data_IF_167094923814
#
_entry.id   IF_167094923814
#
_cell.length_a   1.000
_cell.length_b   1.000
_cell.length_c   1.000
_cell.angle_alpha   90.00
_cell.angle_beta   90.00
_cell.angle_gamma   90.00
#
_symmetry.space_group_name_H-M   'P 1'
#
loop_
_entity.id
_entity.type
_entity.pdbx_description
1 polymer ?
#
# COMPACT_ATOMS: atom_id res chain seq x y z
N UNK A 1 14.32 -0.01 2.52
CA UNK A 1 14.37 -0.09 4.01
C UNK A 1 14.53 1.25 4.59
N UNK A 2 14.05 1.54 5.49
CA UNK A 2 13.77 2.38 6.87
C UNK A 2 15.88 2.43 7.88
N UNK A 3 15.96 3.82 7.70
CA UNK A 3 17.28 4.36 8.50
C UNK A 3 17.67 3.81 9.56
N UNK A 4 17.09 2.58 10.08
CA UNK A 4 16.98 1.67 11.48
C UNK A 4 17.38 0.60 10.89
N UNK A 5 17.38 0.11 9.45
CA UNK A 5 17.48 -1.42 9.05
C UNK A 5 16.02 -2.52 8.80
N UNK A 6 14.93 -1.25 8.73
CA UNK A 6 13.88 -2.69 8.48
C UNK A 6 13.63 -2.46 7.45
N UNK A 7 12.59 -3.63 6.67
CA UNK A 7 12.07 -3.57 5.93
C UNK A 7 10.66 -4.23 5.86
N UNK A 8 9.88 -4.26 4.96
CA UNK A 8 8.45 -5.01 4.50
C UNK A 8 8.59 -5.99 3.64
N UNK A 9 8.22 -7.22 3.51
CA UNK A 9 8.06 -8.07 2.80
C UNK A 9 6.62 -8.22 2.35
N UNK A 10 5.54 -7.13 1.40
CA UNK A 10 3.99 -7.69 1.47
C UNK A 10 3.95 -8.42 0.21
N UNK A 11 3.14 -9.47 0.17
CA UNK A 11 2.58 -10.74 -0.92
C UNK A 11 1.30 -10.52 -0.70
N UNK A 12 0.84 -11.24 -1.89
CA UNK A 12 -0.81 -10.85 -1.98
C UNK A 12 -1.82 -10.73 -3.26
N UNK A 13 -2.88 -10.74 -3.32
CA UNK A 13 -3.43 -10.42 -4.64
C UNK A 13 -3.56 -9.35 -4.55
N UNK A 14 -3.20 -8.34 -5.77
CA UNK A 14 -3.67 -7.00 -6.39
C UNK A 14 -5.30 -7.29 -6.89
N UNK A 15 -6.16 -6.26 -6.59
CA UNK A 15 -7.28 -6.44 -6.96
C UNK A 15 -7.86 -5.11 -7.12
N UNK A 16 -7.77 -5.19 -8.74
CA UNK A 16 -8.04 -3.29 -8.82
C UNK A 16 -9.83 -3.32 -8.65
N UNK A 17 -10.13 -1.98 -7.81
CA UNK A 17 -11.20 -1.02 -8.11
C UNK A 17 -11.80 -0.08 -8.70
N UNK A 18 -12.48 0.19 -9.14
CA UNK A 18 -13.24 0.96 -10.21
C UNK A 18 -13.96 2.35 -9.70
N UNK A 19 -14.18 1.96 -8.21
CA UNK A 19 -15.16 2.57 -7.49
C UNK A 19 -14.42 4.32 -7.67
N UNK A 20 -15.56 5.51 -8.13
CA UNK A 20 -15.28 6.71 -8.01
C UNK A 20 -15.07 7.15 -6.59
N UNK A 21 -16.17 6.94 -5.71
CA UNK A 21 -16.45 6.97 -4.39
C UNK A 21 -14.56 6.77 -3.97
N UNK A 22 -14.15 5.70 -4.06
CA UNK A 22 -13.50 4.85 -3.44
C UNK A 22 -11.65 5.61 -4.21
N UNK A 23 -11.90 5.77 -5.39
CA UNK A 23 -11.04 6.94 -5.95
C UNK A 23 -10.73 8.52 -5.04
N UNK A 24 -12.18 8.71 -5.06
CA UNK A 24 -12.17 10.67 -4.06
C UNK A 24 -11.54 10.19 -2.88
N UNK A 25 -11.99 9.15 -2.22
CA UNK A 25 -11.82 8.75 -0.60
C UNK A 25 -10.37 8.89 -0.81
N UNK A 26 -9.18 7.94 -1.51
CA UNK A 26 -7.96 8.11 -1.35
C UNK A 26 -7.11 9.60 -1.32
N UNK A 27 -7.61 10.51 -2.19
CA UNK A 27 -7.35 11.80 -2.40
C UNK A 27 -7.13 12.83 -1.05
N UNK A 28 -9.11 12.30 -0.30
CA UNK A 28 -8.84 12.75 0.99
C UNK A 28 -7.74 12.54 1.85
N UNK A 29 -7.13 11.32 1.93
CA UNK A 29 -6.64 10.59 2.62
C UNK A 29 -5.26 10.55 3.06
N UNK A 30 -4.82 10.76 1.71
CA UNK A 30 -3.85 11.24 0.88
C UNK A 30 -3.20 12.31 -0.34
N UNK A 31 -3.53 13.62 0.39
CA UNK A 31 -3.65 14.38 -0.87
C UNK A 31 -2.29 14.76 -1.74
N UNK A 32 -1.17 13.82 -1.60
CA UNK A 32 -0.02 14.00 -2.82
C UNK A 32 -0.43 13.70 -4.08
N UNK A 33 -1.00 12.54 -4.42
CA UNK A 33 -1.24 12.08 -5.24
C UNK A 33 -2.29 12.92 -5.95
N UNK A 34 -3.01 13.87 -5.50
CA UNK A 34 -3.96 14.90 -6.02
C UNK A 34 -2.54 16.20 -6.93
N UNK A 35 -2.08 16.22 -6.61
CA UNK A 35 -0.80 17.55 -7.13
C UNK A 35 -0.12 16.88 -8.50
N UNK A 36 -0.02 15.56 -8.65
CA UNK A 36 0.21 14.90 -9.83
C UNK A 36 -1.16 14.15 -10.97
N UNK A 37 -2.14 13.98 -10.41
CA UNK A 37 -3.14 13.51 -10.66
C UNK A 37 -4.13 14.38 -10.95
N UNK A 38 -4.83 15.42 -12.17
CA UNK A 38 -4.92 16.20 -12.36
C UNK A 38 -7.01 16.48 -12.32
N UNK A 39 -7.05 14.24 -12.67
CA UNK A 39 -8.15 13.95 -12.74
C UNK A 39 -8.34 12.72 -12.06
N UNK A 40 -9.21 11.98 -12.04
CA UNK A 40 -9.58 10.53 -11.38
C UNK A 40 -8.96 9.25 -12.92
N UNK A 41 -8.09 9.65 -13.92
CA UNK A 41 -7.32 9.29 -14.62
C UNK A 41 -6.42 8.37 -14.42
N UNK A 42 -6.41 7.43 -13.02
CA UNK A 42 -5.70 6.54 -12.38
C UNK A 42 -6.69 5.28 -11.71
N UNK A 43 -5.48 3.96 -12.30
CA UNK A 43 -5.96 3.02 -11.98
C UNK A 43 -5.48 3.00 -10.17
N UNK A 44 -6.13 2.51 -8.92
CA UNK A 44 -6.32 2.15 -7.81
C UNK A 44 -6.75 0.22 -7.49
N UNK A 45 -5.63 -0.18 -6.70
CA UNK A 45 -6.06 -1.30 -6.45
C UNK A 45 -6.00 -1.39 -5.16
N UNK A 46 -6.29 -2.35 -3.68
CA UNK A 46 -5.84 -2.72 -2.85
C UNK A 46 -5.13 -4.69 -2.73
N UNK A 47 -4.98 -5.28 -1.64
CA UNK A 47 -4.38 -6.28 -1.42
C UNK A 47 -5.43 -7.16 -0.65
N UNK A 48 -5.92 -8.24 -1.57
CA UNK A 48 -6.57 -8.98 -0.77
C UNK A 48 -5.54 -10.57 -0.59
N UNK A 49 -6.05 -11.17 0.36
CA UNK A 49 -4.99 -12.22 1.02
C UNK A 49 -3.72 -11.86 1.26
N UNK A 50 -3.43 -11.10 2.04
CA UNK A 50 -2.18 -10.30 2.06
C UNK A 50 -1.86 -10.88 3.36
N UNK A 51 0.13 -10.97 3.10
CA UNK A 51 0.62 -11.20 4.03
C UNK A 51 1.78 -10.31 4.41
N UNK A 52 2.30 -9.87 5.98
CA UNK A 52 3.55 -9.11 6.14
C UNK A 52 4.08 -9.50 6.68
N UNK A 53 5.47 -9.59 6.39
CA UNK A 53 6.85 -10.27 6.88
C UNK A 53 7.62 -8.96 7.13
N UNK A 54 7.91 -8.08 8.17
CA UNK A 54 8.77 -7.63 8.85
C UNK A 54 9.86 -7.97 9.19
N UNK A 55 11.09 -7.29 8.74
CA UNK A 55 12.41 -7.94 8.96
C UNK A 55 13.14 -7.09 8.87
N UNK A 56 14.59 -7.11 9.95
CA UNK A 56 14.92 -6.06 10.77
C UNK A 56 16.81 -7.29 10.25
N UNK A 57 17.65 -5.89 10.10
CA UNK A 57 19.17 -5.99 9.52
C UNK A 57 19.59 -6.86 11.01
N UNK A 58 19.18 -6.55 12.51
CA UNK A 58 19.84 -6.92 13.41
C UNK A 58 19.32 -8.39 13.80
N UNK A 59 19.04 -9.02 13.27
CA UNK A 59 18.21 -10.02 13.19
C UNK A 59 16.57 -10.51 13.78
N UNK A 60 16.13 -11.23 13.21
CA UNK A 60 14.63 -11.33 13.63
C UNK A 60 13.70 -11.35 12.23
N UNK A 61 12.59 -11.80 12.38
CA UNK A 61 11.44 -11.65 11.01
C UNK A 61 10.17 -11.99 12.02
N UNK A 62 9.20 -10.89 11.91
CA UNK A 62 7.64 -11.54 12.34
C UNK A 62 6.71 -11.37 10.87
N UNK A 63 5.49 -12.14 10.88
CA UNK A 63 4.67 -12.20 10.15
C UNK A 63 3.37 -12.59 10.54
N UNK A 64 2.69 -11.13 9.92
CA UNK A 64 0.91 -11.30 10.05
C UNK A 64 0.28 -11.44 9.20
N UNK A 65 -1.09 -12.42 8.48
CA UNK A 65 -2.06 -11.97 7.83
C UNK A 65 -2.36 -11.16 7.77
N UNK A 66 -3.22 -10.17 6.85
CA UNK A 66 -3.93 -8.79 6.71
C UNK A 66 -5.44 -9.42 6.51
#
# INVERSE_FOLDING_TARGET
MSKDGRWIGLQGKAVFDYSVDAKAKAFEIMPDPAKIYKSLDFEFFYVEEAEATFYSMNGGSRTIKL
#
